data_IF_904774011021
#
_entry.id   IF_904774011021
#
_cell.length_a   1.000
_cell.length_b   1.000
_cell.length_c   1.000
_cell.angle_alpha   90.00
_cell.angle_beta   90.00
_cell.angle_gamma   90.00
#
_symmetry.space_group_name_H-M   'P 1'
#
loop_
_entity.id
_entity.type
_entity.pdbx_description
1 polymer ?
#
# COMPACT_ATOMS: atom_id res chain seq x y z
N UNK A 1 -2.78 3.68 -15.43
CA UNK A 1 -1.70 3.99 -14.55
C UNK A 1 -1.77 3.62 -13.07
N UNK A 2 -2.95 2.77 -12.85
CA UNK A 2 -3.20 2.02 -11.69
C UNK A 2 -2.30 0.86 -11.09
N UNK A 3 -2.42 -0.16 -12.82
CA UNK A 3 -1.57 -1.43 -12.61
C UNK A 3 -0.79 -1.43 -12.11
N UNK A 4 0.69 -0.52 -12.71
CA UNK A 4 1.95 -0.66 -12.11
C UNK A 4 1.83 -0.13 -10.68
N UNK A 5 1.09 0.57 -9.94
CA UNK A 5 0.72 0.74 -8.41
C UNK A 5 0.37 -0.60 -7.88
N UNK A 6 -0.61 -0.95 -8.02
CA UNK A 6 -1.08 -2.56 -7.17
C UNK A 6 -0.44 -3.55 -7.56
N UNK A 7 0.48 -3.50 -8.67
CA UNK A 7 1.51 -4.63 -8.49
C UNK A 7 2.76 -4.18 -7.33
N UNK A 8 2.93 -2.80 -7.44
CA UNK A 8 4.18 -2.46 -6.57
C UNK A 8 3.77 -2.72 -5.11
N UNK A 9 2.57 -2.60 -5.28
CA UNK A 9 1.93 -2.35 -3.48
C UNK A 9 1.69 -4.37 -2.79
N UNK A 10 1.10 -4.91 -4.02
CA UNK A 10 1.48 -5.95 -3.63
C UNK A 10 3.07 -6.72 -3.47
N UNK A 11 3.67 -6.46 -4.03
CA UNK A 11 5.18 -6.92 -4.26
C UNK A 11 5.87 -6.26 -3.16
N UNK A 12 5.34 -4.98 -2.57
CA UNK A 12 5.99 -4.55 -1.36
C UNK A 12 5.36 -5.22 0.11
N UNK A 13 4.11 -5.99 0.13
CA UNK A 13 2.98 -6.23 1.16
C UNK A 13 3.94 -7.93 0.89
N UNK A 14 4.65 -8.77 -0.22
CA UNK A 14 4.73 -10.00 0.23
C UNK A 14 6.10 -9.62 0.23
N UNK A 15 7.34 -8.87 0.11
CA UNK A 15 8.78 -8.39 0.72
C UNK A 15 8.83 -8.16 2.15
N UNK A 16 7.59 -7.44 2.74
CA UNK A 16 7.31 -7.36 4.08
C UNK A 16 6.75 -8.53 4.60
N UNK A 17 5.78 -9.54 4.50
CA UNK A 17 5.84 -10.70 4.92
C UNK A 17 7.11 -11.92 4.81
N UNK A 18 7.64 -11.36 3.67
CA UNK A 18 9.14 -12.63 3.98
C UNK A 18 10.16 -11.91 5.02
N UNK A 19 10.19 -11.02 4.63
CA UNK A 19 10.76 -9.76 6.72
C UNK A 19 10.26 -10.53 7.43
N UNK A 20 9.07 -10.45 7.81
CA UNK A 20 8.56 -10.53 8.99
C UNK A 20 8.70 -12.22 9.24
N UNK A 21 8.35 -13.02 8.17
CA UNK A 21 9.15 -14.13 8.63
C UNK A 21 10.72 -14.81 9.12
N UNK A 22 11.56 -14.24 8.95
CA UNK A 22 13.21 -13.94 9.22
C UNK A 22 13.10 -12.85 10.33
N UNK A 23 12.39 -12.16 10.96
CA UNK A 23 12.18 -11.42 12.11
C UNK A 23 11.78 -11.86 13.27
N UNK A 24 10.80 -12.82 13.22
CA UNK A 24 9.94 -14.30 13.89
C UNK A 24 11.29 -14.97 14.53
N UNK A 25 11.90 -15.01 13.95
CA UNK A 25 13.71 -16.40 14.40
C UNK A 25 14.50 -15.32 14.73
N UNK A 26 14.33 -13.50 14.54
CA UNK A 26 15.29 -13.19 15.74
C UNK A 26 14.72 -11.82 16.86
N UNK A 27 13.06 -12.18 17.20
CA UNK A 27 12.55 -11.48 17.59
C UNK A 27 12.91 -9.80 17.44
N UNK A 28 13.05 -9.60 16.48
CA UNK A 28 12.78 -8.13 16.34
C UNK A 28 11.70 -7.23 15.92
N UNK A 29 10.88 -6.98 16.95
CA UNK A 29 9.37 -6.20 17.33
C UNK A 29 9.18 -4.76 16.13
N UNK A 30 10.89 -4.37 15.62
CA UNK A 30 10.81 -3.43 14.87
C UNK A 30 10.46 -3.58 13.42
N UNK A 31 10.37 -4.75 12.87
CA UNK A 31 10.31 -5.48 11.55
C UNK A 31 8.97 -5.67 11.09
N UNK A 32 8.11 -6.54 11.97
CA UNK A 32 6.60 -6.44 12.77
C UNK A 32 5.68 -5.51 12.27
N UNK A 33 6.46 -4.11 12.80
CA UNK A 33 6.07 -2.53 12.81
C UNK A 33 6.10 -1.71 11.50
N UNK A 34 7.56 -2.36 10.78
CA UNK A 34 7.42 -2.11 9.93
C UNK A 34 6.61 -2.22 8.61
N UNK A 35 6.52 -3.57 8.20
CA UNK A 35 5.29 -4.22 7.88
C UNK A 35 3.97 -3.38 8.03
N UNK A 36 3.61 -3.66 8.76
CA UNK A 36 2.00 -3.09 9.27
C UNK A 36 1.89 -1.22 8.43
N UNK A 37 2.87 -0.70 8.94
CA UNK A 37 3.14 0.61 8.25
C UNK A 37 3.15 0.57 7.18
N UNK A 38 3.93 0.06 6.44
CA UNK A 38 4.06 0.00 4.60
C UNK A 38 2.42 -0.47 3.84
N UNK A 39 2.04 -1.50 4.90
CA UNK A 39 0.50 -1.76 4.21
C UNK A 39 -0.57 -0.92 4.61
N UNK A 40 -0.72 0.17 5.75
CA UNK A 40 -1.54 1.31 5.96
C UNK A 40 -0.83 2.09 5.13
N UNK A 41 0.35 2.98 4.73
CA UNK A 41 0.50 3.57 3.72
C UNK A 41 0.10 3.17 1.81
N UNK A 42 0.47 1.90 1.53
CA UNK A 42 -0.03 1.02 0.90
C UNK A 42 -1.78 1.12 0.20
N UNK A 43 -2.74 1.12 1.28
CA UNK A 43 -4.16 1.47 1.65
C UNK A 43 -4.71 3.11 1.73
N UNK A 44 -3.96 3.68 2.32
CA UNK A 44 -3.98 5.02 2.36
C UNK A 44 -3.89 5.67 0.62
N UNK A 45 -2.78 5.16 -0.52
CA UNK A 45 -2.74 5.51 -1.31
C UNK A 45 -3.52 5.16 -2.20
N UNK A 46 -4.33 4.46 -1.83
CA UNK A 46 -5.57 3.58 -2.82
C UNK A 46 -6.60 4.34 -2.87
N UNK A 47 -6.77 4.54 -1.45
CA UNK A 47 -8.18 5.51 -0.96
C UNK A 47 -8.08 7.16 -1.82
N UNK A 48 -6.71 7.75 -1.74
CA UNK A 48 -6.75 8.66 -2.31
C UNK A 48 -6.94 8.71 -4.00
N UNK A 49 -6.02 7.46 -4.42
CA UNK A 49 -6.30 7.92 -5.87
C UNK A 49 -7.48 7.33 -6.20
N UNK A 50 -8.63 6.89 -5.86
CA UNK A 50 -9.75 6.34 -6.19
C UNK A 50 -10.47 8.02 -5.31
N UNK A 51 -10.29 8.63 -4.51
CA UNK A 51 -11.16 9.59 -4.32
C UNK A 51 -10.66 10.92 -5.60
N UNK A 52 -9.68 10.96 -5.91
CA UNK A 52 -9.01 11.56 -6.65
C UNK A 52 -9.58 11.08 -7.87
N UNK A 53 -9.89 10.00 -8.52
CA UNK A 53 -10.94 9.40 -9.56
C UNK A 53 -11.97 9.82 -9.55
N UNK A 54 -12.61 9.70 -8.64
CA UNK A 54 -13.86 10.14 -8.32
C UNK A 54 -14.14 11.77 -8.33
N UNK A 55 -13.63 12.61 -7.62
CA UNK A 55 -13.49 14.28 -7.62
C UNK A 55 -12.90 14.43 -9.69
N UNK A 56 -12.27 13.99 -10.12
CA UNK A 56 -11.92 14.47 -11.23
C UNK A 56 -12.74 13.90 -12.63
N UNK A 57 -13.57 12.96 -11.94
CA UNK A 57 -14.71 12.15 -13.59
C UNK A 57 -16.08 13.20 -12.84
N UNK A 58 -16.00 13.49 -11.51
CA UNK A 58 -17.57 14.45 -11.46
C UNK A 58 -17.05 16.04 -11.86
N UNK A 59 -15.54 16.20 -11.90
CA UNK A 59 -15.79 18.03 -12.33
C UNK A 59 -15.74 17.72 -14.07
N UNK A 60 -15.09 16.83 -14.41
CA UNK A 60 -14.90 16.41 -15.89
C UNK A 60 -16.68 15.85 -16.60
N UNK A 61 -17.24 15.88 -15.90
CA UNK A 61 -18.84 15.58 -16.23
C UNK A 61 -19.74 16.56 -15.77
N UNK A 62 -19.16 17.50 -15.14
CA UNK A 62 -20.13 19.12 -14.84
C UNK A 62 -19.92 19.87 -15.50
N UNK A 63 -18.26 19.65 -16.78
CA UNK A 63 -17.97 20.57 -17.98
C UNK A 63 -18.77 20.08 -18.67
#
# INVERSE_FOLDING_TARGET
MLIPILIFDVALVAWSLHLMEKAYEHKEFSLMLAGTLVALAAAAMLVVYFLMGNCMSYLLQVT
#
